data_IF_124987931202
#
_entry.id   IF_124987931202
#
_cell.length_a   1.000
_cell.length_b   1.000
_cell.length_c   1.000
_cell.angle_alpha   90.00
_cell.angle_beta   90.00
_cell.angle_gamma   90.00
#
_symmetry.space_group_name_H-M   'P 1'
#
loop_
_entity.id
_entity.type
_entity.pdbx_description
1 polymer ?
#
# COMPACT_ATOMS: atom_id res chain seq x y z
N UNK A 1 31.60 -4.42 2.17
CA UNK A 1 31.22 -5.26 1.83
C UNK A 1 30.69 -6.35 2.65
N UNK A 2 29.66 -7.32 2.79
CA UNK A 2 29.95 -8.45 3.42
C UNK A 2 28.12 -9.54 2.62
N UNK A 3 28.58 -9.96 1.28
CA UNK A 3 27.40 -11.03 0.98
C UNK A 3 27.22 -12.11 2.12
N UNK A 4 25.64 -12.51 1.79
CA UNK A 4 25.81 -14.21 2.18
C UNK A 4 24.51 -13.84 3.01
N UNK A 5 23.59 -14.13 3.32
CA UNK A 5 23.03 -14.79 4.52
C UNK A 5 21.67 -15.46 4.06
N UNK A 6 21.31 -16.80 4.05
CA UNK A 6 20.52 -17.81 4.40
C UNK A 6 21.06 -18.70 5.70
N UNK A 7 20.11 -19.51 6.14
CA UNK A 7 18.40 -19.37 6.57
C UNK A 7 18.47 -19.43 8.00
N UNK A 8 17.76 -18.59 8.81
CA UNK A 8 17.88 -18.59 10.18
C UNK A 8 16.86 -17.44 10.71
N UNK A 9 15.47 -17.61 10.49
CA UNK A 9 14.64 -17.02 10.74
C UNK A 9 14.51 -15.77 12.51
N UNK A 10 15.03 -14.77 11.76
CA UNK A 10 14.96 -13.56 13.23
C UNK A 10 13.61 -13.30 13.01
N UNK A 11 12.62 -13.85 13.66
CA UNK A 11 11.00 -13.63 14.51
C UNK A 11 11.94 -11.81 14.74
N UNK A 12 11.44 -11.16 13.87
CA UNK A 12 11.74 -10.07 13.65
C UNK A 12 9.93 -9.62 14.03
N UNK A 13 9.76 -9.37 15.80
CA UNK A 13 8.85 -9.04 16.11
C UNK A 13 8.91 -7.51 15.70
N UNK A 14 8.80 -6.55 14.41
CA UNK A 14 8.74 -4.94 14.35
C UNK A 14 7.86 -4.20 15.37
N UNK A 15 9.01 -3.86 16.09
CA UNK A 15 8.34 -2.24 17.14
C UNK A 15 7.29 -2.04 16.14
N UNK A 16 6.09 -1.55 16.03
CA UNK A 16 5.10 -0.70 15.54
C UNK A 16 5.73 0.45 15.25
N UNK A 17 5.99 1.01 13.75
CA UNK A 17 6.60 2.13 13.73
C UNK A 17 5.54 3.28 14.12
N UNK A 18 6.69 4.26 14.53
CA UNK A 18 5.57 5.74 15.57
C UNK A 18 5.19 6.54 14.12
N UNK A 19 5.20 5.97 13.13
CA UNK A 19 4.31 6.59 12.12
C UNK A 19 3.76 5.72 11.54
N UNK A 20 2.42 5.11 11.98
CA UNK A 20 1.84 4.29 12.12
C UNK A 20 1.15 3.80 11.04
N UNK A 21 1.75 2.14 10.96
CA UNK A 21 1.58 1.35 9.93
C UNK A 21 0.10 1.55 9.19
N UNK A 22 0.66 1.63 7.83
CA UNK A 22 -0.37 2.39 6.78
C UNK A 22 -1.38 0.62 6.90
N UNK A 23 -2.87 0.87 7.97
CA UNK A 23 -3.51 -0.03 7.80
C UNK A 23 -3.52 -0.70 6.67
N UNK A 24 -3.35 -2.39 6.32
CA UNK A 24 -2.88 -2.82 5.25
C UNK A 24 -4.75 -3.29 5.45
N UNK A 25 -5.05 -2.98 3.96
CA UNK A 25 -6.21 -3.07 3.23
C UNK A 25 -6.90 -4.18 3.23
N UNK A 26 -6.61 -5.10 4.47
CA UNK A 26 -7.26 -6.14 4.72
C UNK A 26 -8.28 -6.87 4.17
N UNK A 27 -9.85 -6.37 3.39
CA UNK A 27 -10.52 -6.89 3.20
C UNK A 27 -10.53 -6.64 1.24
N UNK A 28 -9.55 -5.61 1.62
CA UNK A 28 -9.27 -5.66 -0.17
C UNK A 28 -10.11 -4.51 -1.19
N UNK A 29 -11.16 -3.90 -0.21
CA UNK A 29 -11.79 -2.76 -1.39
C UNK A 29 -11.54 -1.84 -1.84
N UNK A 30 -10.38 -1.52 -1.82
CA UNK A 30 -9.64 -0.22 -2.88
C UNK A 30 -8.52 -1.31 -3.47
N UNK A 31 -8.39 -2.38 -3.60
CA UNK A 31 -7.51 -3.29 -4.54
C UNK A 31 -7.97 -2.70 -6.27
N UNK A 32 -8.97 -2.55 -6.43
CA UNK A 32 -9.49 -2.30 -8.35
C UNK A 32 -8.31 -1.21 -8.36
N UNK A 33 -8.44 -0.30 -7.47
CA UNK A 33 -8.34 1.30 -7.73
C UNK A 33 -6.56 1.12 -7.53
N UNK A 34 -6.01 0.14 -6.68
CA UNK A 34 -4.33 -0.72 -6.96
C UNK A 34 -4.23 -1.01 -8.12
N UNK A 35 -4.74 -1.53 -8.64
CA UNK A 35 -4.50 -2.80 -10.09
C UNK A 35 -4.46 -1.68 -11.06
N UNK A 36 -5.16 -0.51 -11.13
CA UNK A 36 -5.12 0.36 -11.96
C UNK A 36 -3.93 1.70 -11.75
N UNK A 37 -3.30 1.94 -10.77
CA UNK A 37 -2.75 2.93 -10.45
C UNK A 37 -1.10 1.68 -11.03
N UNK A 38 -1.18 0.66 -10.78
CA UNK A 38 -0.33 -0.34 -11.38
C UNK A 38 -0.07 -0.62 -12.82
N UNK A 39 -0.86 -0.94 -13.28
CA UNK A 39 -1.34 -1.11 -14.91
C UNK A 39 -0.92 0.80 -15.55
N UNK A 40 -1.02 1.62 -14.86
CA UNK A 40 -0.69 2.94 -15.05
C UNK A 40 0.68 3.30 -15.01
N UNK A 41 1.54 2.79 -13.57
CA UNK A 41 2.92 2.74 -13.67
C UNK A 41 3.29 1.94 -14.77
N UNK A 42 3.43 0.57 -15.34
CA UNK A 42 3.82 -0.25 -16.31
C UNK A 42 3.47 0.11 -17.28
N UNK A 43 2.36 1.17 -17.94
CA UNK A 43 2.59 1.95 -19.29
C UNK A 43 3.26 3.03 -19.11
N UNK A 44 3.74 3.79 -18.39
CA UNK A 44 4.56 5.05 -18.17
C UNK A 44 6.21 4.84 -17.99
N UNK A 45 6.28 3.24 -17.91
CA UNK A 45 7.63 2.98 -17.50
C UNK A 45 7.77 3.12 -16.14
N UNK A 46 7.26 3.67 -15.33
CA UNK A 46 7.42 4.36 -13.98
C UNK A 46 7.91 5.59 -13.94
N UNK A 47 7.33 6.71 -15.06
CA UNK A 47 7.89 7.76 -15.10
C UNK A 47 6.69 7.99 -14.36
N UNK A 48 6.89 9.52 -13.13
CA UNK A 48 6.17 10.28 -12.90
C UNK A 48 5.07 11.30 -13.49
N UNK A 49 4.06 10.31 -13.91
CA UNK A 49 2.81 10.85 -14.49
C UNK A 49 1.70 11.16 -14.21
N UNK A 50 1.13 12.44 -14.69
CA UNK A 50 0.24 12.93 -14.42
C UNK A 50 -1.05 12.05 -13.70
N UNK A 51 -1.28 11.66 -14.66
CA UNK A 51 -2.38 10.48 -14.80
C UNK A 51 -2.37 9.37 -13.78
N UNK A 52 -1.35 8.60 -13.76
CA UNK A 52 -0.91 7.86 -12.96
C UNK A 52 -0.89 8.97 -11.24
N UNK A 53 -0.60 9.73 -10.98
CA UNK A 53 -0.69 10.80 -9.90
C UNK A 53 -2.08 10.62 -9.60
N UNK A 54 -3.04 11.25 -10.38
CA UNK A 54 -4.45 11.22 -10.17
C UNK A 54 -4.82 9.83 -9.54
N UNK A 55 -4.49 8.83 -10.29
CA UNK A 55 -5.02 7.39 -9.77
C UNK A 55 -4.60 7.00 -8.26
N UNK A 56 -3.18 7.47 -8.19
CA UNK A 56 -2.80 7.14 -6.83
C UNK A 56 -3.48 8.13 -5.42
N UNK A 57 -3.71 9.15 -5.86
CA UNK A 57 -4.59 9.77 -4.92
C UNK A 57 -5.98 9.42 -5.01
N UNK A 58 -6.88 9.16 -5.82
CA UNK A 58 -7.96 8.10 -5.08
C UNK A 58 -7.54 6.79 -4.56
N UNK A 59 -6.71 6.46 -4.94
CA UNK A 59 -6.03 5.17 -3.94
C UNK A 59 -6.13 4.97 -2.59
N UNK A 60 -5.06 6.48 -2.55
CA UNK A 60 -5.00 6.75 -0.67
C UNK A 60 -5.69 7.07 -0.31
N UNK A 61 -7.15 8.03 -1.01
CA UNK A 61 -8.04 8.75 -0.63
C UNK A 61 -9.65 7.32 0.03
N UNK A 62 -9.22 6.33 -1.09
CA UNK A 62 -9.96 5.34 -0.82
C UNK A 62 -9.39 4.26 0.35
N UNK A 63 -8.30 3.99 0.57
CA UNK A 63 -7.76 3.70 2.02
C UNK A 63 -7.93 4.92 3.40
N UNK A 64 -8.24 6.35 3.19
CA UNK A 64 -8.19 7.19 3.94
C UNK A 64 -9.98 7.10 4.46
N UNK A 65 -10.74 6.72 3.39
CA UNK A 65 -12.15 7.19 3.72
C UNK A 65 -12.37 5.54 4.70
N UNK A 66 -11.91 4.77 3.85
CA UNK A 66 -12.13 3.72 4.75
C UNK A 66 -12.09 3.55 6.68
N UNK A 67 -11.25 4.65 7.08
CA UNK A 67 -10.68 4.90 8.18
C UNK A 67 -11.85 5.50 8.77
N UNK A 68 -11.95 7.02 7.85
CA UNK A 68 -13.31 7.59 9.24
C UNK A 68 -14.45 7.28 8.72
N UNK A 69 -14.96 6.52 8.05
CA UNK A 69 -16.29 5.41 8.51
C UNK A 69 -16.24 4.25 8.79
N UNK A 70 -16.56 4.06 10.21
CA UNK A 70 -16.23 2.59 11.04
C UNK A 70 -17.69 2.17 10.45
N UNK A 71 -17.21 1.08 9.58
CA UNK A 71 -18.16 0.27 8.66
C UNK A 71 -18.77 -0.24 10.12
N UNK A 72 -20.21 0.00 9.86
CA UNK A 72 -20.86 -0.68 11.25
C UNK A 72 -20.64 -2.36 11.67
N UNK A 73 -20.21 -1.77 12.82
CA UNK A 73 -19.91 -2.79 13.70
C UNK A 73 -21.17 -3.72 14.06
N UNK A 74 -21.05 -4.70 13.67
CA UNK A 74 -22.10 -5.79 13.48
C UNK A 74 -21.94 -6.08 15.27
#
# INVERSE_FOLDING_TARGET
MSFGRPPGQLTFNPTPPERGSFPLDHDGECQPVMKDYLACLKKVRGNNDPECRMIAKAYLKCRMDQYLTPSPIN
#
